data_IF_156260741937
#
_entry.id   IF_156260741937
#
_cell.length_a   1.000
_cell.length_b   1.000
_cell.length_c   1.000
_cell.angle_alpha   90.00
_cell.angle_beta   90.00
_cell.angle_gamma   90.00
#
_symmetry.space_group_name_H-M   'P 1'
#
loop_
_entity.id
_entity.type
_entity.pdbx_description
1 polymer ?
#
# COMPACT_ATOMS: atom_id res chain seq x y z
N UNK A 1 33.28 -10.70 41.24
CA UNK A 1 32.86 -10.04 39.72
C UNK A 1 32.41 -8.79 39.60
N UNK A 2 33.43 -7.54 39.26
CA UNK A 2 33.91 -6.84 39.59
C UNK A 2 33.10 -5.58 38.88
N UNK A 3 32.43 -4.60 38.52
CA UNK A 3 31.78 -3.45 37.88
C UNK A 3 33.11 -3.15 37.14
N UNK A 4 32.90 -3.22 35.61
CA UNK A 4 33.16 -2.18 34.23
C UNK A 4 33.27 -1.23 34.54
N UNK A 5 34.36 -0.21 34.66
CA UNK A 5 34.44 0.77 34.51
C UNK A 5 34.01 2.20 32.86
N UNK A 6 32.89 3.18 32.90
CA UNK A 6 32.77 3.99 32.50
C UNK A 6 33.53 4.61 31.47
N UNK A 7 33.61 4.35 30.08
CA UNK A 7 35.07 5.52 29.32
C UNK A 7 33.95 6.82 28.60
N UNK A 8 34.50 7.57 29.66
CA UNK A 8 34.01 8.89 28.91
C UNK A 8 34.74 9.19 27.99
N UNK A 9 33.97 9.78 26.29
CA UNK A 9 35.02 10.20 25.50
C UNK A 9 34.82 12.00 25.37
N UNK A 10 35.85 12.53 25.55
CA UNK A 10 36.44 13.71 25.46
C UNK A 10 36.06 14.68 24.26
N UNK A 11 35.28 15.62 24.33
CA UNK A 11 34.89 16.84 23.31
C UNK A 11 36.68 17.15 23.17
N UNK A 12 36.46 17.82 21.52
CA UNK A 12 37.67 18.53 21.27
C UNK A 12 37.47 18.51 19.72
N UNK A 13 37.18 20.20 19.44
CA UNK A 13 37.16 20.04 17.95
C UNK A 13 36.16 21.33 17.31
N UNK A 14 36.40 22.36 17.48
CA UNK A 14 36.11 24.02 16.95
C UNK A 14 36.63 24.01 15.81
N UNK A 15 36.24 24.23 15.05
CA UNK A 15 36.86 24.03 13.36
C UNK A 15 35.79 24.89 12.81
N UNK A 16 34.98 25.93 12.34
CA UNK A 16 34.91 26.68 11.70
C UNK A 16 35.89 27.42 10.70
N UNK A 17 35.58 27.34 9.35
CA UNK A 17 35.78 28.28 8.38
C UNK A 17 34.90 28.51 7.20
N UNK A 18 34.38 29.39 7.26
CA UNK A 18 33.52 30.16 6.10
C UNK A 18 32.96 29.60 4.91
N UNK A 19 31.49 29.06 5.10
CA UNK A 19 31.13 28.78 3.94
C UNK A 19 30.61 29.88 3.13
N UNK A 20 30.89 30.17 1.74
CA UNK A 20 30.39 31.10 1.01
C UNK A 20 28.95 30.36 0.10
N UNK A 21 28.16 31.11 0.50
CA UNK A 21 26.83 31.33 0.34
C UNK A 21 26.70 31.53 -1.03
N UNK A 22 27.35 30.38 -2.00
CA UNK A 22 26.63 29.96 -3.35
C UNK A 22 25.05 30.39 -3.48
N UNK A 23 24.50 31.22 -3.65
CA UNK A 23 23.37 31.51 -3.99
C UNK A 23 23.07 30.80 -5.40
N UNK A 24 22.95 29.49 -4.96
CA UNK A 24 22.40 29.00 -6.35
C UNK A 24 20.67 29.27 -6.70
N UNK A 25 20.59 29.49 -7.93
CA UNK A 25 19.12 30.27 -8.50
C UNK A 25 18.40 29.28 -8.26
N UNK A 26 17.14 29.32 -7.20
CA UNK A 26 15.87 28.69 -6.74
C UNK A 26 15.52 28.21 -8.50
N UNK A 27 16.03 27.01 -8.83
CA UNK A 27 15.57 26.08 -10.30
C UNK A 27 14.08 25.84 -9.69
N UNK A 28 13.07 26.77 -10.52
CA UNK A 28 11.70 26.09 -10.57
C UNK A 28 11.99 25.08 -10.60
N UNK A 29 11.07 23.87 -10.16
CA UNK A 29 10.86 22.68 -9.78
C UNK A 29 9.93 22.32 -11.21
N UNK A 30 10.16 21.51 -11.65
CA UNK A 30 9.21 20.99 -12.69
C UNK A 30 7.76 21.60 -11.95
N UNK A 31 6.71 22.38 -12.37
CA UNK A 31 5.37 22.48 -12.03
C UNK A 31 5.54 21.13 -11.92
N UNK A 32 4.50 20.52 -10.72
CA UNK A 32 4.39 19.18 -10.46
C UNK A 32 3.41 19.01 -11.01
N UNK A 33 3.05 18.74 -12.77
CA UNK A 33 1.97 18.05 -13.42
C UNK A 33 1.06 17.10 -12.42
N UNK A 34 0.12 17.12 -11.92
CA UNK A 34 -0.54 17.03 -11.08
C UNK A 34 -0.40 15.06 -11.20
N UNK A 35 0.38 14.27 -10.37
CA UNK A 35 0.14 13.09 -10.70
C UNK A 35 -1.10 12.31 -11.13
N UNK A 36 -1.33 12.07 -12.49
CA UNK A 36 -3.05 11.63 -12.56
C UNK A 36 -3.20 10.50 -12.08
N UNK A 37 -3.91 10.38 -11.10
CA UNK A 37 -4.59 9.35 -10.53
C UNK A 37 -5.29 8.29 -11.69
N UNK A 38 -5.11 7.14 -11.96
CA UNK A 38 -5.54 6.60 -12.95
C UNK A 38 -6.23 5.18 -12.51
N UNK A 39 -6.67 5.17 -11.05
CA UNK A 39 -6.80 4.33 -10.53
C UNK A 39 -7.86 4.96 -9.00
N UNK A 40 -8.87 4.01 -8.82
CA UNK A 40 -9.85 4.14 -7.87
C UNK A 40 -9.83 2.76 -7.08
N UNK A 41 -9.67 3.42 -5.81
CA UNK A 41 -10.11 2.50 -4.41
C UNK A 41 -11.16 2.05 -4.25
N UNK A 42 -11.89 0.87 -4.05
CA UNK A 42 -13.40 1.62 -3.62
C UNK A 42 -13.76 0.08 -2.23
N UNK A 43 -14.11 0.48 -0.98
CA UNK A 43 -14.24 -0.52 0.27
C UNK A 43 -15.19 -1.41 -0.49
N UNK A 44 -14.39 -2.32 0.35
CA UNK A 44 -14.64 -3.69 0.63
C UNK A 44 -16.09 -3.83 1.46
N UNK A 45 -16.42 -2.86 2.34
CA UNK A 45 -17.25 -3.30 3.27
C UNK A 45 -18.35 -2.17 2.98
N UNK A 46 -18.21 -0.57 2.67
CA UNK A 46 -19.13 0.26 2.76
C UNK A 46 -19.50 0.15 1.16
N UNK A 47 -18.36 0.00 0.39
CA UNK A 47 -18.55 0.41 -1.20
C UNK A 47 -18.64 1.62 -1.92
N UNK A 48 -17.86 1.90 -0.69
CA UNK A 48 -17.82 3.93 -0.88
C UNK A 48 -15.88 4.14 -1.58
N UNK A 49 -15.74 5.08 -2.36
CA UNK A 49 -14.81 5.56 -2.66
C UNK A 49 -13.34 5.68 -1.32
N UNK A 50 -12.33 4.69 -1.74
CA UNK A 50 -11.39 5.48 0.00
C UNK A 50 -10.48 6.61 -0.71
N UNK A 51 -10.03 7.73 -0.27
CA UNK A 51 -9.47 8.87 -0.54
C UNK A 51 -7.89 8.66 -0.18
N UNK A 52 -7.39 9.23 -0.19
CA UNK A 52 -6.00 9.43 0.15
C UNK A 52 -5.71 9.18 1.65
N UNK A 53 -4.35 8.48 1.80
CA UNK A 53 -4.63 8.69 3.91
C UNK A 53 -6.08 7.77 4.39
N UNK A 54 -7.34 7.77 3.69
CA UNK A 54 -8.35 7.13 4.17
C UNK A 54 -8.51 6.03 4.20
N UNK A 55 -7.62 4.64 3.79
CA UNK A 55 -7.40 3.47 4.03
C UNK A 55 -6.19 2.76 3.21
N UNK A 56 -6.72 0.99 3.03
CA UNK A 56 -5.31 0.40 2.32
C UNK A 56 -5.56 -0.43 1.70
N UNK A 57 -5.31 -0.91 1.02
CA UNK A 57 -5.21 -2.59 0.73
C UNK A 57 -4.20 -3.55 1.59
N UNK A 58 -5.16 -4.36 2.17
CA UNK A 58 -4.17 -5.29 2.99
C UNK A 58 -4.65 -6.76 2.60
N UNK A 59 -3.56 -7.56 3.34
CA UNK A 59 -3.45 -9.00 3.15
C UNK A 59 -3.58 -9.54 4.08
N UNK A 60 -4.64 -10.22 4.66
CA UNK A 60 -4.71 -10.99 5.53
C UNK A 60 -4.33 -12.71 5.61
N UNK A 61 -3.70 -12.90 6.29
CA UNK A 61 -3.29 -14.32 6.27
C UNK A 61 -4.16 -15.42 6.39
N UNK A 62 -4.42 -16.16 6.27
CA UNK A 62 -5.79 -17.37 6.59
C UNK A 62 -5.86 -17.59 8.12
N UNK A 63 -6.88 -17.33 8.83
CA UNK A 63 -6.89 -18.35 9.83
C UNK A 63 -6.78 -17.32 11.27
N UNK A 64 -6.62 -15.98 11.17
CA UNK A 64 -5.56 -15.36 12.08
C UNK A 64 -6.75 -14.94 13.06
N UNK A 65 -7.67 -15.58 13.16
CA UNK A 65 -8.93 -15.35 14.18
C UNK A 65 -8.31 -15.33 15.78
N UNK A 66 -7.72 -14.20 16.03
CA UNK A 66 -7.44 -13.49 17.62
C UNK A 66 -8.15 -14.28 18.24
N UNK A 67 -8.01 -15.22 18.61
CA UNK A 67 -8.95 -15.79 20.10
C UNK A 67 -9.64 -15.65 20.65
N UNK A 68 -10.87 -15.23 19.22
CA UNK A 68 -12.34 -15.13 19.74
C UNK A 68 -13.26 -16.09 20.46
N UNK A 69 -13.51 -16.78 21.39
CA UNK A 69 -14.20 -18.06 21.76
C UNK A 69 -15.57 -17.67 21.30
N UNK A 70 -15.58 -18.65 20.19
CA UNK A 70 -17.07 -18.26 19.27
C UNK A 70 -17.61 -19.60 19.70
N UNK A 71 -18.55 -19.04 20.24
CA UNK A 71 -20.03 -19.33 20.78
C UNK A 71 -20.66 -20.52 19.28
N UNK A 72 -21.24 -22.22 19.98
CA UNK A 72 -21.34 -22.45 18.57
C UNK A 72 -22.57 -22.33 18.31
N UNK A 73 -23.31 -21.28 18.29
CA UNK A 73 -24.35 -20.93 17.56
C UNK A 73 -24.23 -19.70 16.48
N UNK A 74 -22.87 -19.43 16.26
CA UNK A 74 -22.84 -18.39 14.94
C UNK A 74 -22.36 -19.13 13.96
N UNK A 75 -22.92 -20.11 13.37
CA UNK A 75 -22.68 -20.91 12.34
C UNK A 75 -22.91 -21.44 11.04
N UNK A 76 -23.68 -19.71 10.44
CA UNK A 76 -23.97 -20.03 8.80
C UNK A 76 -23.18 -19.61 7.61
N UNK A 77 -22.94 -18.39 8.35
CA UNK A 77 -21.47 -17.85 7.38
C UNK A 77 -20.19 -18.08 7.87
N UNK A 78 -19.41 -19.53 7.18
CA UNK A 78 -18.44 -19.37 7.41
C UNK A 78 -17.33 -18.17 6.14
N UNK A 79 -17.12 -17.87 7.08
CA UNK A 79 -16.51 -16.34 6.25
C UNK A 79 -15.39 -17.21 5.54
N UNK A 80 -15.34 -16.71 4.05
CA UNK A 80 -14.50 -17.09 3.42
C UNK A 80 -12.85 -17.27 4.08
N UNK A 81 -12.85 -18.21 4.30
CA UNK A 81 -11.59 -18.44 4.86
C UNK A 81 -9.83 -18.32 4.39
N UNK A 82 -10.03 -17.91 3.05
CA UNK A 82 -9.08 -18.24 1.87
C UNK A 82 -8.49 -16.81 2.09
N UNK A 83 -6.83 -16.52 1.88
CA UNK A 83 -6.06 -15.27 1.88
C UNK A 83 -6.42 -14.80 0.94
N UNK A 84 -7.17 -13.37 1.52
CA UNK A 84 -7.59 -12.96 0.10
C UNK A 84 -7.23 -11.13 0.22
N UNK A 85 -6.65 -10.29 -0.57
CA UNK A 85 -6.38 -8.87 -0.50
C UNK A 85 -7.90 -8.54 -0.57
N UNK A 86 -7.43 -7.35 0.50
CA UNK A 86 -8.71 -6.96 1.03
C UNK A 86 -8.95 -5.11 1.19
N UNK A 87 -9.68 -4.29 0.24
CA UNK A 87 -9.12 -2.90 0.01
C UNK A 87 -10.53 -2.10 0.70
N UNK A 88 -9.79 -1.19 2.35
CA UNK A 88 -10.79 -1.36 3.18
C UNK A 88 -10.05 0.16 3.51
N UNK A 89 -11.78 0.93 3.83
CA UNK A 89 -11.58 2.19 4.62
C UNK A 89 -10.47 2.05 6.26
N UNK A 90 -9.64 2.82 7.10
CA UNK A 90 -8.95 2.24 8.22
C UNK A 90 -10.17 2.60 9.04
N UNK A 91 -11.45 2.83 8.66
CA UNK A 91 -12.42 2.80 10.40
C UNK A 91 -13.80 1.83 9.69
N UNK A 92 -12.76 1.00 8.43
CA UNK A 92 -14.24 -0.04 7.83
C UNK A 92 -13.74 -1.26 8.51
N UNK A 93 -12.33 -1.66 8.58
CA UNK A 93 -11.56 -2.38 9.15
C UNK A 93 -10.22 -1.97 9.58
N UNK A 94 -9.44 -1.96 10.33
CA UNK A 94 -8.15 -2.07 10.98
C UNK A 94 -7.76 -3.38 10.61
N UNK A 95 -7.32 -3.53 9.34
CA UNK A 95 -7.19 -4.82 9.39
C UNK A 95 -5.26 -5.07 10.05
N UNK A 96 -5.42 -6.36 10.33
CA UNK A 96 -3.94 -7.15 10.79
C UNK A 96 -3.37 -7.77 9.73
N UNK A 97 -1.86 -7.37 9.28
CA UNK A 97 -1.25 -7.76 8.13
C UNK A 97 0.10 -7.17 7.54
N UNK A 98 0.36 -7.36 6.22
CA UNK A 98 0.74 -6.63 5.35
C UNK A 98 -0.21 -5.52 4.65
N UNK A 99 0.41 -4.10 4.22
CA UNK A 99 -0.60 -3.02 3.78
C UNK A 99 -0.10 -2.41 2.81
N UNK A 100 -0.52 -1.54 2.07
CA UNK A 100 -0.29 -0.80 1.06
C UNK A 100 -1.27 0.47 1.52
N UNK A 101 -1.05 1.71 1.92
CA UNK A 101 -1.47 2.80 1.81
C UNK A 101 -2.13 2.67 0.17
N UNK A 102 -3.54 3.35 0.30
CA UNK A 102 -4.32 3.42 -1.56
C UNK A 102 -3.15 4.63 -1.85
N UNK A 103 -2.64 5.68 -1.54
CA UNK A 103 -2.59 6.83 -2.43
C UNK A 103 -1.01 6.34 -2.97
N UNK A 104 -0.22 4.89 -2.24
CA UNK A 104 0.73 4.44 -2.91
C UNK A 104 0.66 3.89 -4.27
N UNK A 105 -0.91 3.59 -4.55
CA UNK A 105 -1.11 3.02 -5.55
C UNK A 105 -1.77 3.12 -6.53
N UNK A 106 -2.34 4.33 -6.82
CA UNK A 106 -3.01 5.33 -7.50
C UNK A 106 -2.68 5.19 -8.85
N UNK A 107 -1.53 4.91 -9.32
CA UNK A 107 -1.23 4.92 -10.69
C UNK A 107 -0.74 3.62 -10.91
N UNK A 108 -1.36 3.26 -12.54
CA UNK A 108 -0.55 1.86 -12.87
C UNK A 108 0.63 1.71 -12.43
N UNK A 109 1.54 2.44 -13.02
CA UNK A 109 3.27 1.88 -13.06
C UNK A 109 3.34 1.66 -11.53
N UNK A 110 2.86 2.25 -10.46
CA UNK A 110 2.88 2.24 -9.06
C UNK A 110 2.06 0.99 -8.56
N UNK A 111 0.84 0.89 -9.00
CA UNK A 111 0.25 -0.40 -8.34
C UNK A 111 0.63 -1.52 -9.05
N UNK A 112 1.39 -1.63 -10.16
CA UNK A 112 2.64 -2.75 -10.65
C UNK A 112 3.69 -3.00 -9.92
N UNK A 113 4.29 -1.94 -10.24
CA UNK A 113 5.26 -2.15 -8.98
C UNK A 113 5.40 -2.64 -7.39
N UNK A 114 4.13 -2.07 -7.06
CA UNK A 114 3.85 -2.84 -5.79
C UNK A 114 3.77 -4.79 -5.83
N UNK A 115 2.71 -5.16 -7.07
CA UNK A 115 2.50 -6.00 -7.57
C UNK A 115 3.91 -7.01 -7.86
N UNK A 116 4.26 -6.53 -8.49
CA UNK A 116 5.49 -7.01 -9.00
C UNK A 116 6.58 -7.19 -7.84
N UNK A 117 7.06 -6.22 -6.87
CA UNK A 117 7.46 -6.41 -5.42
C UNK A 117 7.39 -7.37 -5.07
N UNK A 118 5.61 -7.96 -4.43
CA UNK A 118 5.28 -8.80 -3.31
C UNK A 118 5.12 -10.35 -4.41
N UNK A 119 4.91 -9.95 -5.44
CA UNK A 119 5.40 -11.24 -5.93
C UNK A 119 6.52 -12.48 -5.92
N UNK A 120 7.80 -10.83 -5.87
CA UNK A 120 9.35 -12.17 -5.22
C UNK A 120 8.88 -11.72 -3.72
N UNK A 121 7.95 -12.34 -2.90
CA UNK A 121 8.37 -12.21 -1.63
C UNK A 121 7.59 -13.87 -1.45
N UNK A 122 8.31 -14.55 -0.90
CA UNK A 122 8.16 -16.31 -0.73
C UNK A 122 6.68 -15.91 0.26
N UNK A 123 6.87 -15.74 1.17
CA UNK A 123 5.34 -15.68 1.90
C UNK A 123 4.15 -15.30 1.59
N UNK A 124 3.69 -14.57 0.43
CA UNK A 124 2.40 -14.76 -0.24
C UNK A 124 2.24 -15.63 -1.33
N UNK A 125 2.69 -16.66 -1.52
CA UNK A 125 2.86 -18.22 -2.36
C UNK A 125 1.29 -18.65 -2.37
N UNK A 126 0.53 -18.30 -1.97
CA UNK A 126 -0.90 -18.94 -2.12
C UNK A 126 -1.73 -17.88 -2.59
N UNK A 127 -1.42 -16.24 -2.80
CA UNK A 127 -2.04 -15.38 -3.96
C UNK A 127 -2.00 -15.89 -5.13
N UNK A 128 -3.18 -15.74 -5.95
CA UNK A 128 -3.57 -15.70 -7.57
C UNK A 128 -3.18 -14.39 -7.64
N UNK A 129 -1.81 -13.96 -8.20
CA UNK A 129 -1.76 -12.50 -8.73
C UNK A 129 -2.53 -12.26 -9.95
N UNK A 130 -2.86 -13.29 -10.66
CA UNK A 130 -3.73 -13.66 -11.76
C UNK A 130 -5.19 -12.75 -11.47
N UNK A 131 -5.90 -13.42 -10.60
CA UNK A 131 -7.02 -13.22 -10.40
C UNK A 131 -6.92 -11.67 -9.92
N UNK A 132 -5.86 -11.39 -8.80
CA UNK A 132 -5.92 -9.72 -8.50
C UNK A 132 -5.92 -8.26 -9.69
N UNK A 133 -4.85 -9.12 -10.49
CA UNK A 133 -4.70 -8.12 -11.55
C UNK A 133 -6.06 -7.96 -12.82
N UNK A 134 -6.47 -9.23 -13.02
CA UNK A 134 -7.40 -9.61 -13.67
C UNK A 134 -9.00 -8.51 -13.39
N UNK A 135 -9.07 -8.89 -12.31
CA UNK A 135 -9.94 -8.49 -11.50
C UNK A 135 -10.34 -6.67 -11.46
N UNK A 136 -8.73 -6.45 -11.48
CA UNK A 136 -8.49 -4.54 -11.45
C UNK A 136 -8.80 -4.17 -12.83
N UNK A 137 -8.81 -5.07 -13.91
CA UNK A 137 -9.56 -4.80 -15.23
C UNK A 137 -10.97 -5.00 -15.50
N UNK A 138 -11.59 -5.38 -14.48
CA UNK A 138 -12.86 -5.79 -15.01
C UNK A 138 -13.77 -4.72 -14.91
N UNK A 139 -14.36 -3.83 -16.34
CA UNK A 139 -14.97 -2.93 -16.20
C UNK A 139 -16.39 -2.68 -15.80
N UNK A 140 -16.80 -3.76 -15.69
CA UNK A 140 -18.39 -4.51 -14.92
C UNK A 140 -18.47 -4.78 -13.55
N UNK A 141 -17.38 -5.08 -13.08
CA UNK A 141 -17.45 -5.66 -12.16
C UNK A 141 -17.69 -4.13 -11.18
N UNK A 142 -18.99 -4.12 -10.72
CA UNK A 142 -19.29 -3.01 -9.66
C UNK A 142 -19.08 -3.72 -7.96
N UNK A 143 -17.73 -4.44 -7.91
CA UNK A 143 -17.69 -4.79 -6.44
C UNK A 143 -16.31 -4.07 -6.07
N UNK A 144 -16.11 -3.68 -4.70
CA UNK A 144 -14.92 -3.38 -4.25
C UNK A 144 -13.52 -3.96 -4.77
N UNK A 145 -12.61 -3.19 -4.86
CA UNK A 145 -11.46 -3.28 -5.14
C UNK A 145 -10.53 -1.96 -6.03
N UNK A 146 -9.62 -1.99 -6.86
CA UNK A 146 -8.43 -1.27 -7.21
C UNK A 146 -9.45 -1.17 -8.91
N UNK A 147 -9.82 -0.23 -8.90
CA UNK A 147 -10.41 -0.11 -10.54
C UNK A 147 -10.01 1.42 -11.83
N UNK A 148 -9.81 1.29 -12.63
CA UNK A 148 -9.26 2.23 -13.65
C UNK A 148 -10.49 3.79 -13.36
N UNK A 149 -9.81 4.45 -13.63
CA UNK A 149 -10.61 5.84 -13.82
C UNK A 149 -11.75 5.93 -14.33
N UNK A 150 -10.77 5.95 -16.03
CA UNK A 150 -11.30 5.74 -16.96
C UNK A 150 -10.77 4.39 -17.76
N UNK A 151 -12.28 3.99 -18.67
CA UNK A 151 -11.25 2.92 -19.76
C UNK A 151 -10.69 3.26 -20.47
N UNK A 152 -10.26 4.84 -20.80
CA UNK A 152 -10.11 5.42 -21.69
C UNK A 152 -8.45 5.72 -21.39
N UNK A 153 -7.91 5.19 -20.22
CA UNK A 153 -6.61 5.13 -19.44
C UNK A 153 -5.53 3.93 -19.50
N UNK A 154 -6.46 2.58 -19.83
CA UNK A 154 -6.04 1.47 -19.90
C UNK A 154 -5.71 2.06 -21.52
N UNK A 155 -6.16 2.40 -22.63
CA UNK A 155 -5.77 2.47 -23.79
C UNK A 155 -4.25 2.83 -24.02
N UNK A 156 -3.33 1.77 -24.13
CA UNK A 156 -1.68 1.75 -24.88
C UNK A 156 -1.65 3.27 -25.63
N UNK A 157 -1.20 3.94 -24.30
CA UNK A 157 -0.34 5.22 -25.18
C UNK A 157 1.17 4.16 -23.91
N UNK A 158 1.84 4.04 -24.88
CA UNK A 158 3.87 3.61 -24.81
C UNK A 158 3.70 2.16 -23.68
N UNK A 159 3.33 1.42 -24.01
CA UNK A 159 3.73 -0.13 -23.66
C UNK A 159 4.26 -0.68 -25.03
N UNK A 160 5.49 -0.19 -25.58
CA UNK A 160 6.54 -1.27 -26.11
C UNK A 160 6.46 -0.17 -27.43
N UNK A 161 7.16 0.87 -27.72
CA UNK A 161 8.00 1.50 -29.00
C UNK A 161 9.66 1.68 -28.47
#
# INVERSE_FOLDING_TARGET
MDPVPNSRCRHRGEGEPGQAEDVVPAVAGPEQAGVQQDLLAVCDVCLLLIEDGAGAVWWHPEGGGRGERTSPSASLAAADRRPRWRITHDRCEPGGGYRIAVERIRTWPAYLHWTAHLMTEDWFGATDWRELILDTFDPVSISAGIRPRAFRDIRHRDVGE
#
